data_IF_373222558388
#
_entry.id   IF_373222558388
#
_cell.length_a   1.000
_cell.length_b   1.000
_cell.length_c   1.000
_cell.angle_alpha   90.00
_cell.angle_beta   90.00
_cell.angle_gamma   90.00
#
_symmetry.space_group_name_H-M   'P 1'
#
loop_
_entity.id
_entity.type
_entity.pdbx_description
1 polymer ?
#
# COMPACT_ATOMS: atom_id res chain seq x y z
N UNK A 1 14.58 -17.13 -25.07
CA UNK A 1 14.16 -16.88 -24.34
C UNK A 1 13.20 -16.82 -23.14
N UNK A 2 12.90 -18.04 -22.44
CA UNK A 2 11.79 -18.01 -21.84
C UNK A 2 11.13 -17.10 -20.60
N UNK A 3 10.51 -15.96 -20.79
CA UNK A 3 10.45 -15.38 -19.96
C UNK A 3 9.74 -15.98 -18.99
N UNK A 4 10.83 -16.28 -17.98
CA UNK A 4 10.47 -16.81 -16.66
C UNK A 4 9.79 -15.74 -15.88
N UNK A 5 8.26 -15.65 -15.32
CA UNK A 5 7.93 -14.76 -14.66
C UNK A 5 8.95 -14.67 -13.23
N UNK A 6 9.12 -14.00 -12.82
CA UNK A 6 9.76 -13.76 -11.50
C UNK A 6 8.78 -13.70 -10.39
N UNK A 7 7.71 -14.58 -10.07
CA UNK A 7 6.48 -14.62 -9.88
C UNK A 7 6.10 -15.26 -8.94
N UNK A 8 5.27 -15.55 -7.53
CA UNK A 8 5.07 -16.16 -6.71
C UNK A 8 3.55 -17.06 -7.14
N UNK A 9 3.50 -18.06 -7.48
CA UNK A 9 1.66 -18.65 -7.65
C UNK A 9 1.39 -18.72 -6.47
N UNK A 10 -0.30 -18.83 -6.45
CA UNK A 10 -1.16 -19.24 -5.46
C UNK A 10 -1.04 -20.68 -4.18
N UNK A 11 -0.32 -21.24 -4.98
CA UNK A 11 0.88 -22.72 -3.96
C UNK A 11 2.08 -22.24 -3.15
N UNK A 12 2.85 -21.52 -4.21
CA UNK A 12 3.91 -21.15 -3.24
C UNK A 12 3.51 -19.47 -1.99
N UNK A 13 2.13 -18.74 -2.42
CA UNK A 13 1.82 -17.94 -1.22
C UNK A 13 1.18 -18.79 -0.08
N UNK A 14 0.56 -20.08 -1.05
CA UNK A 14 -0.48 -20.91 0.60
C UNK A 14 0.92 -21.71 1.44
N UNK A 15 2.24 -22.31 0.72
CA UNK A 15 3.32 -22.33 1.63
C UNK A 15 4.06 -21.11 2.86
N UNK A 16 3.89 -19.86 2.02
CA UNK A 16 4.84 -19.22 2.52
C UNK A 16 4.38 -18.70 3.85
N UNK A 17 2.07 -18.28 3.88
CA UNK A 17 1.77 -17.76 4.88
C UNK A 17 1.02 -18.87 5.50
N UNK A 18 1.60 -19.95 4.98
CA UNK A 18 1.14 -21.39 6.16
C UNK A 18 -1.14 -21.43 5.96
N UNK A 19 -1.55 -20.62 4.91
CA UNK A 19 -2.75 -20.59 4.55
C UNK A 19 -3.75 -21.06 3.14
N UNK A 20 -4.86 -21.48 3.56
CA UNK A 20 -5.56 -22.35 2.32
C UNK A 20 -5.21 -21.47 0.92
N UNK A 21 -5.14 -22.43 -0.46
CA UNK A 21 -5.51 -21.50 -1.34
C UNK A 21 -6.73 -20.16 -1.28
N UNK A 22 -7.96 -21.20 -0.74
CA UNK A 22 -9.47 -20.39 -0.55
C UNK A 22 -8.74 -18.82 0.22
N UNK A 23 -7.81 -19.08 1.71
CA UNK A 23 -7.68 -18.21 2.19
C UNK A 23 -6.83 -16.93 1.56
N UNK A 24 -6.13 -17.06 0.59
CA UNK A 24 -4.86 -16.38 -0.49
C UNK A 24 -6.23 -15.66 -1.39
N UNK A 25 -7.17 -16.33 -1.73
CA UNK A 25 -8.15 -15.66 -2.72
C UNK A 25 -8.80 -14.57 -1.96
N UNK A 26 -9.23 -14.87 -0.68
CA UNK A 26 -9.73 -13.98 0.27
C UNK A 26 -9.49 -12.60 0.37
N UNK A 27 -7.43 -12.29 0.60
CA UNK A 27 -6.90 -11.51 0.84
C UNK A 27 -6.76 -11.08 -0.25
N UNK A 28 -6.94 -11.32 -1.43
CA UNK A 28 -6.39 -11.31 -2.71
C UNK A 28 -8.17 -10.05 -2.97
N UNK A 29 -9.26 -10.65 -2.69
CA UNK A 29 -10.02 -9.87 -2.75
C UNK A 29 -10.33 -8.40 -1.94
N UNK A 30 -10.04 -8.88 -0.53
CA UNK A 30 -10.09 -7.86 0.28
C UNK A 30 -9.23 -6.70 0.06
N UNK A 31 -8.05 -7.04 -0.73
CA UNK A 31 -6.92 -5.90 -0.89
C UNK A 31 -7.66 -5.48 -2.15
N UNK A 32 -8.06 -5.58 -3.44
CA UNK A 32 -8.96 -5.16 -4.34
C UNK A 32 -9.70 -4.16 -3.85
N UNK A 33 -10.63 -4.66 -2.76
CA UNK A 33 -11.46 -3.66 -1.88
C UNK A 33 -10.83 -2.55 -0.76
N UNK A 34 -9.52 -2.69 -0.76
CA UNK A 34 -8.93 -1.42 -0.53
C UNK A 34 -8.18 -0.39 -1.36
N UNK A 35 -8.45 -1.08 -2.20
CA UNK A 35 -7.79 0.19 -3.37
C UNK A 35 -6.35 -0.67 -3.48
N UNK A 36 -5.88 -1.81 -3.55
CA UNK A 36 -4.63 -2.08 -4.01
C UNK A 36 -4.42 -2.66 -5.19
N UNK A 37 -3.35 -2.31 -6.22
CA UNK A 37 -3.41 -2.96 -7.70
C UNK A 37 -3.44 -4.45 -7.31
N UNK A 38 -3.84 -5.17 -6.99
CA UNK A 38 -4.01 -6.74 -7.14
C UNK A 38 -4.09 -7.64 -7.96
N UNK A 39 -3.53 -7.90 -9.29
CA UNK A 39 -3.69 -8.35 -10.34
C UNK A 39 -3.27 -9.77 -10.72
N UNK A 40 -3.74 -10.96 -10.54
CA UNK A 40 -2.60 -11.79 -10.37
C UNK A 40 -2.65 -12.08 -12.12
N UNK A 41 -1.13 -12.23 -12.70
CA UNK A 41 -1.07 -12.69 -14.08
C UNK A 41 -1.51 -14.14 -14.19
N UNK A 42 -1.77 -14.00 -15.62
CA UNK A 42 -1.52 -15.27 -16.16
C UNK A 42 -0.66 -16.39 -16.60
N UNK A 43 0.63 -16.93 -16.21
CA UNK A 43 1.57 -17.93 -16.81
C UNK A 43 1.02 -18.65 -18.30
N UNK A 44 2.13 -19.19 -18.81
CA UNK A 44 1.70 -19.59 -20.08
C UNK A 44 1.13 -21.26 -20.14
N UNK A 45 1.17 -21.44 -18.58
CA UNK A 45 0.18 -22.42 -18.14
C UNK A 45 -0.74 -22.60 -17.54
N UNK A 46 -1.18 -21.32 -17.55
CA UNK A 46 -2.31 -20.57 -17.51
C UNK A 46 -2.67 -20.70 -15.89
N UNK A 47 -1.56 -20.41 -14.65
CA UNK A 47 -1.38 -20.41 -13.67
C UNK A 47 -1.36 -19.25 -12.88
N UNK A 48 -2.00 -18.60 -12.03
CA UNK A 48 -1.97 -17.06 -11.28
C UNK A 48 -0.47 -16.95 -10.75
N UNK A 49 -0.04 -15.82 -11.16
CA UNK A 49 1.54 -15.40 -10.47
C UNK A 49 1.07 -14.11 -10.10
N UNK A 50 1.40 -14.16 -9.42
CA UNK A 50 1.42 -12.58 -8.58
C UNK A 50 3.15 -11.94 -8.68
N UNK A 51 3.50 -10.60 -9.01
CA UNK A 51 4.32 -10.59 -9.10
C UNK A 51 5.08 -9.98 -7.56
N UNK A 52 6.56 -9.21 -7.29
CA UNK A 52 7.09 -9.36 -6.39
C UNK A 52 6.04 -7.90 -5.43
N UNK A 53 6.01 -6.88 -6.18
CA UNK A 53 5.07 -5.74 -5.19
C UNK A 53 3.93 -6.21 -4.73
N UNK A 54 3.43 -7.29 -5.62
CA UNK A 54 2.32 -7.71 -4.74
C UNK A 54 2.39 -8.57 -3.78
N UNK A 55 3.29 -9.51 -3.83
CA UNK A 55 3.96 -10.62 -3.09
C UNK A 55 4.11 -9.45 -1.44
N UNK A 56 4.71 -8.15 -1.88
CA UNK A 56 5.32 -7.65 -0.40
C UNK A 56 3.78 -6.69 0.18
N UNK A 57 2.63 -6.38 -0.54
CA UNK A 57 1.25 -6.00 -0.08
C UNK A 57 1.05 -7.32 0.71
N UNK A 58 1.03 -8.27 0.60
CA UNK A 58 0.28 -9.63 0.71
C UNK A 58 1.45 -10.29 1.82
N UNK A 59 2.79 -9.50 2.50
CA UNK A 59 3.30 -9.94 3.56
C UNK A 59 3.21 -8.91 4.79
N UNK A 60 3.32 -7.57 4.12
CA UNK A 60 2.70 -6.75 5.15
C UNK A 60 1.59 -7.08 5.56
N UNK A 61 0.32 -7.76 4.90
CA UNK A 61 -0.72 -8.39 5.21
C UNK A 61 -0.63 -9.08 6.04
N UNK A 62 -0.29 -9.93 5.95
CA UNK A 62 1.15 -11.20 6.86
C UNK A 62 0.34 -10.85 8.33
N UNK A 63 2.03 -10.20 7.86
CA UNK A 63 2.59 -9.21 9.57
C UNK A 63 1.42 -8.70 10.41
N UNK A 64 0.61 -7.68 9.27
CA UNK A 64 -0.49 -7.12 10.12
C UNK A 64 -1.64 -8.28 11.09
N UNK A 65 -1.84 -8.81 10.04
CA UNK A 65 -2.79 -10.44 10.71
C UNK A 65 -2.30 -10.95 11.61
N UNK A 66 -0.63 -11.38 11.99
CA UNK A 66 0.06 -11.88 12.84
C UNK A 66 -0.25 -10.95 14.07
N UNK A 67 0.14 -10.14 14.30
CA UNK A 67 0.05 -8.56 14.96
C UNK A 67 -1.11 -8.40 15.65
N UNK A 68 -2.16 -8.35 14.95
CA UNK A 68 -3.78 -7.72 14.99
C UNK A 68 -4.73 -8.55 15.30
N UNK A 69 -4.42 -9.77 15.00
CA UNK A 69 -5.33 -11.24 15.03
C UNK A 69 -6.24 -10.93 13.96
N UNK A 70 -5.94 -11.41 13.02
CA UNK A 70 -6.80 -11.85 11.70
C UNK A 70 -8.01 -10.82 11.14
N UNK A 71 -7.90 -9.22 11.62
CA UNK A 71 -8.25 -8.35 11.20
C UNK A 71 -7.74 -7.67 9.88
N UNK A 72 -8.27 -8.15 8.99
CA UNK A 72 -7.82 -8.00 7.22
C UNK A 72 -8.58 -6.13 7.16
N UNK A 73 -9.60 -6.17 7.52
CA UNK A 73 -10.32 -5.19 7.81
C UNK A 73 -10.16 -3.77 7.81
N UNK A 74 -9.24 -3.56 8.97
CA UNK A 74 -8.06 -2.98 9.51
C UNK A 74 -6.97 -2.79 9.21
N UNK A 75 -6.67 -3.36 7.49
CA UNK A 75 -5.70 -3.12 6.89
C UNK A 75 -5.78 -1.64 6.27
N UNK A 76 -4.69 -1.05 6.31
CA UNK A 76 -4.77 0.46 5.52
C UNK A 76 -5.32 0.52 4.72
N UNK A 77 -6.14 1.22 3.82
CA UNK A 77 -6.24 1.28 2.61
C UNK A 77 -5.79 2.34 1.63
N UNK A 78 -5.15 1.60 0.41
CA UNK A 78 -4.14 2.50 -0.68
C UNK A 78 -5.28 3.61 -1.06
N UNK A 79 -5.08 4.73 -0.22
CA UNK A 79 -6.29 5.77 -0.97
C UNK A 79 -6.18 6.35 -2.21
N UNK A 80 -7.02 6.12 -2.85
CA UNK A 80 -6.87 6.53 -4.18
C UNK A 80 -6.48 7.68 -4.39
N UNK A 81 -5.90 8.33 -5.09
CA UNK A 81 -5.05 9.28 -5.57
C UNK A 81 -6.18 10.66 -6.12
N UNK A 82 -7.41 10.12 -5.46
CA UNK A 82 -8.40 10.84 -5.84
C UNK A 82 -9.22 11.39 -4.41
N UNK A 83 -8.69 11.30 -3.62
CA UNK A 83 -8.88 12.16 -1.85
C UNK A 83 -8.12 12.78 -1.25
N UNK A 84 -6.95 13.58 -2.00
CA UNK A 84 -6.16 14.23 -1.94
C UNK A 84 -7.47 15.59 -2.23
N UNK A 85 -7.56 16.12 -1.13
CA UNK A 85 -8.30 17.69 -1.15
C UNK A 85 -7.52 18.10 -2.62
N UNK A 86 -8.16 18.28 -3.80
CA UNK A 86 -7.86 19.34 -4.27
C UNK A 86 -7.96 20.83 -4.16
N UNK A 87 -7.11 21.23 -2.96
CA UNK A 87 -7.41 22.09 -1.85
C UNK A 87 -6.54 21.85 -0.84
N UNK A 88 -5.24 21.97 -0.98
CA UNK A 88 -4.22 22.76 -0.07
C UNK A 88 -2.97 23.40 -1.38
N UNK A 89 -3.66 24.18 -2.12
CA UNK A 89 -2.65 25.46 -2.14
C UNK A 89 -2.23 25.60 -0.84
N UNK A 90 -0.47 25.79 -1.43
CA UNK A 90 0.20 25.77 -0.29
C UNK A 90 0.30 27.31 0.34
N UNK A 91 -0.75 27.84 0.61
CA UNK A 91 -1.29 28.56 1.24
C UNK A 91 -2.21 28.34 2.45
N UNK A 92 -1.24 28.58 3.77
CA UNK A 92 -2.49 29.39 5.16
C UNK A 92 -2.77 27.85 5.16
N UNK A 93 -1.85 27.36 6.08
CA UNK A 93 -1.11 27.49 7.39
C UNK A 93 0.27 26.70 7.71
N UNK A 94 1.09 28.25 8.53
CA UNK A 94 2.11 27.77 9.00
C UNK A 94 3.50 28.61 8.32
N UNK A 95 3.21 29.87 7.99
CA UNK A 95 4.51 30.78 8.29
C UNK A 95 3.67 31.50 9.27
N UNK A 96 3.90 31.86 10.89
CA UNK A 96 5.09 32.27 10.38
C UNK A 96 5.94 31.57 12.28
N UNK A 97 7.52 31.53 11.48
CA UNK A 97 8.19 31.98 12.87
C UNK A 97 9.91 32.23 12.18
N UNK A 98 9.96 32.55 11.26
CA UNK A 98 10.96 33.36 10.67
C UNK A 98 10.97 34.90 10.00
N UNK A 99 9.79 35.68 10.00
CA UNK A 99 9.81 36.64 9.73
C UNK A 99 9.45 37.72 10.72
N UNK A 100 9.62 37.38 11.74
CA UNK A 100 9.39 37.86 12.85
C UNK A 100 10.70 38.58 13.88
N UNK A 101 12.33 38.35 13.59
CA UNK A 101 13.32 38.57 13.67
C UNK A 101 14.27 39.63 12.95
N UNK A 102 13.18 40.46 11.77
CA UNK A 102 13.79 41.74 10.57
C UNK A 102 12.94 42.73 10.86
N UNK A 103 12.13 42.94 11.61
CA UNK A 103 11.29 44.29 11.97
C UNK A 103 10.79 44.97 13.20
N UNK A 104 11.91 45.26 13.77
CA UNK A 104 11.54 45.76 15.52
C UNK A 104 13.04 46.30 15.36
N UNK A 105 13.81 46.74 14.42
CA UNK A 105 14.82 48.11 14.67
C UNK A 105 14.55 49.06 13.67
N UNK A 106 13.86 49.60 13.31
CA UNK A 106 14.39 50.78 12.97
C UNK A 106 12.70 52.06 12.87
N UNK A 107 12.14 52.16 14.82
CA UNK A 107 11.94 52.74 14.89
C UNK A 107 12.53 53.45 16.22
N UNK A 108 13.78 53.46 16.36
CA UNK A 108 14.55 54.31 16.84
C UNK A 108 15.34 55.31 16.94
N UNK A 109 15.86 56.74 16.56
CA UNK A 109 16.21 57.51 15.96
C UNK A 109 16.41 57.96 15.04
#
# INVERSE_FOLDING_TARGET
>A
MTTELDGLTIADLESRYSIARSGVGRWVQKLKELGYPIEAAIDSERRAIYNREQVEIMDRLAAHIKIRGNKIADFPRMLPPQDRPTGLTYETVGQPYETAIARLRLLSW
#
